data_IF_784519193486
#
_entry.id   IF_784519193486
#
_cell.length_a   1.000
_cell.length_b   1.000
_cell.length_c   1.000
_cell.angle_alpha   90.00
_cell.angle_beta   90.00
_cell.angle_gamma   90.00
#
_symmetry.space_group_name_H-M   'P 1'
#
loop_
_entity.id
_entity.type
_entity.pdbx_description
1 polymer ?
#
# COMPACT_ATOMS: atom_id res chain seq x y z
N UNK A 1 9.90 -2.33 -15.58
CA UNK A 1 10.26 -3.50 -16.15
C UNK A 1 9.23 -4.84 -15.41
N UNK A 2 9.15 -4.84 -14.10
CA UNK A 2 7.97 -5.80 -13.79
C UNK A 2 6.57 -5.82 -13.88
N UNK A 3 5.96 -4.58 -14.40
CA UNK A 3 4.87 -5.09 -15.05
C UNK A 3 4.69 -4.98 -16.39
N UNK A 4 5.55 -5.03 -17.36
CA UNK A 4 5.53 -5.25 -18.73
C UNK A 4 4.97 -6.80 -18.62
N UNK A 5 5.03 -7.45 -18.22
CA UNK A 5 5.00 -9.46 -18.02
C UNK A 5 3.24 -9.57 -17.95
N UNK A 6 2.42 -8.30 -17.56
CA UNK A 6 0.84 -8.96 -17.55
C UNK A 6 0.27 -8.02 -18.67
N UNK A 7 -0.30 -9.00 -19.45
CA UNK A 7 -1.63 -7.87 -20.30
C UNK A 7 -2.50 -7.07 -19.15
N UNK A 8 -2.00 -5.67 -19.21
CA UNK A 8 -3.46 -4.80 -18.80
C UNK A 8 -3.43 -3.67 -19.74
N UNK A 9 -5.24 -3.34 -20.06
CA UNK A 9 -5.35 -2.07 -20.58
C UNK A 9 -5.72 -1.03 -19.53
N UNK A 10 -5.06 -0.18 -19.77
CA UNK A 10 -5.59 1.48 -19.31
C UNK A 10 -7.20 1.43 -19.50
N UNK A 11 -7.48 2.06 -18.88
CA UNK A 11 -8.79 2.67 -18.71
C UNK A 11 -9.29 3.96 -18.19
N UNK A 12 -9.82 4.77 -19.52
CA UNK A 12 -9.89 5.80 -19.52
C UNK A 12 -11.29 6.45 -18.98
N UNK A 13 -12.19 5.69 -19.15
CA UNK A 13 -13.74 5.91 -18.20
C UNK A 13 -14.61 4.34 -17.92
N UNK A 14 -14.61 4.53 -16.70
CA UNK A 14 -15.07 3.14 -16.02
C UNK A 14 -16.75 2.99 -16.55
N UNK A 15 -17.36 4.22 -17.88
CA UNK A 15 -18.54 4.26 -18.18
C UNK A 15 -19.70 4.47 -17.41
N UNK A 16 -20.70 3.35 -17.16
CA UNK A 16 -22.06 3.27 -15.99
C UNK A 16 -21.58 2.69 -14.77
N UNK A 17 -20.20 1.49 -15.00
CA UNK A 17 -20.20 0.27 -14.02
C UNK A 17 -20.15 1.16 -12.44
N UNK A 18 -19.37 2.33 -12.16
CA UNK A 18 -19.56 2.91 -10.92
C UNK A 18 -20.86 3.49 -10.56
N UNK A 19 -22.35 3.81 -11.12
CA UNK A 19 -22.97 3.99 -11.04
C UNK A 19 -23.97 2.81 -10.76
N UNK A 20 -23.99 1.88 -11.30
CA UNK A 20 -24.56 0.52 -11.16
C UNK A 20 -23.78 -0.31 -10.40
N UNK A 21 -22.70 0.06 -9.59
CA UNK A 21 -22.58 -0.42 -8.17
C UNK A 21 -22.51 0.19 -7.04
N UNK A 22 -23.07 1.36 -7.16
CA UNK A 22 -23.62 2.11 -6.15
C UNK A 22 -25.11 2.05 -6.09
N UNK A 23 -25.58 1.80 -7.02
CA UNK A 23 -27.02 1.21 -6.82
C UNK A 23 -27.48 -0.25 -6.39
N UNK A 24 -26.32 -1.47 -6.61
CA UNK A 24 -26.65 -2.05 -6.27
C UNK A 24 -26.07 -2.21 -4.57
N UNK A 25 -24.89 -1.72 -4.30
CA UNK A 25 -24.77 -1.23 -2.69
C UNK A 25 -25.89 -0.50 -1.68
N UNK A 26 -26.89 0.41 -2.49
CA UNK A 26 -28.06 0.55 -1.79
C UNK A 26 -29.35 -0.26 -1.84
N UNK A 27 -29.08 -1.25 -2.82
CA UNK A 27 -30.04 -2.23 -2.50
C UNK A 27 -29.41 -2.90 -1.28
N UNK A 28 -28.37 -3.56 -1.55
CA UNK A 28 -27.71 -4.12 0.13
C UNK A 28 -27.99 -3.54 0.99
N UNK A 29 -27.51 -2.36 0.93
CA UNK A 29 -28.08 -1.98 2.36
C UNK A 29 -28.95 -1.79 3.04
N UNK A 30 -30.17 -1.63 2.10
CA UNK A 30 -31.25 -1.43 2.81
C UNK A 30 -31.87 -2.94 3.15
N UNK A 31 -31.83 -4.15 2.17
CA UNK A 31 -31.76 -5.19 2.44
C UNK A 31 -30.78 -6.13 4.21
N UNK A 32 -30.09 -5.47 4.13
CA UNK A 32 -28.98 -5.81 5.79
C UNK A 32 -29.87 -4.78 6.53
N UNK A 33 -30.08 -4.06 6.72
CA UNK A 33 -30.85 -2.99 7.49
C UNK A 33 -32.25 -3.68 8.14
N UNK A 34 -33.21 -4.23 6.74
CA UNK A 34 -34.41 -4.68 7.18
C UNK A 34 -34.02 -6.07 7.50
N UNK A 35 -32.97 -7.13 7.32
CA UNK A 35 -32.91 -8.43 7.45
C UNK A 35 -31.61 -9.03 8.04
N UNK A 36 -31.62 -7.83 9.53
CA UNK A 36 -30.33 -8.48 10.21
C UNK A 36 -29.77 -9.02 11.13
N UNK A 37 -31.14 -10.23 10.88
CA UNK A 37 -30.88 -11.81 11.44
C UNK A 37 -30.82 -13.09 10.25
N UNK A 38 -30.73 -12.41 9.30
CA UNK A 38 -30.82 -13.62 8.18
C UNK A 38 -29.45 -13.87 7.75
N UNK A 39 -28.97 -15.28 8.02
CA UNK A 39 -27.67 -15.60 7.60
C UNK A 39 -26.82 -15.27 6.19
N UNK A 40 -27.52 -14.87 5.33
CA UNK A 40 -27.52 -14.72 4.05
C UNK A 40 -26.96 -13.12 4.15
N UNK A 41 -26.71 -12.22 5.44
CA UNK A 41 -26.26 -10.92 5.44
C UNK A 41 -24.62 -11.42 5.80
N UNK A 42 -24.09 -12.48 6.87
CA UNK A 42 -22.85 -12.84 6.79
C UNK A 42 -22.16 -13.07 5.34
N UNK A 43 -22.75 -14.18 4.68
CA UNK A 43 -22.38 -13.95 3.28
C UNK A 43 -22.45 -12.59 2.39
N UNK A 44 -23.09 -11.73 2.25
CA UNK A 44 -23.31 -10.64 1.63
C UNK A 44 -22.05 -9.48 2.27
N UNK A 45 -21.75 -9.58 3.50
CA UNK A 45 -21.08 -8.44 3.85
C UNK A 45 -19.64 -8.20 3.59
N UNK A 46 -18.74 -9.47 3.28
CA UNK A 46 -17.86 -9.47 2.42
C UNK A 46 -17.95 -8.52 1.13
N UNK A 47 -18.87 -9.01 0.26
CA UNK A 47 -18.91 -8.35 -0.98
C UNK A 47 -19.50 -6.53 -0.94
N UNK A 48 -20.31 -6.50 0.56
CA UNK A 48 -20.80 -5.55 0.67
C UNK A 48 -19.80 -4.26 0.91
N UNK A 49 -18.78 -4.23 1.54
CA UNK A 49 -17.26 -3.65 2.42
C UNK A 49 -16.22 -3.60 0.83
N UNK A 50 -16.22 -4.62 -0.21
CA UNK A 50 -15.20 -4.43 -1.14
C UNK A 50 -16.77 -3.33 -2.26
N UNK A 51 -17.03 -3.74 -2.46
CA UNK A 51 -18.21 -2.73 -2.84
C UNK A 51 -18.25 -1.42 -2.85
N UNK A 52 -18.26 -1.21 -1.46
CA UNK A 52 -18.39 0.23 -0.42
C UNK A 52 -16.67 0.62 -0.64
N UNK A 53 -15.64 -0.23 -0.28
CA UNK A 53 -14.17 0.33 -0.31
C UNK A 53 -13.74 0.86 -1.64
N UNK A 54 -14.25 0.20 -2.49
CA UNK A 54 -14.08 0.49 -4.26
C UNK A 54 -14.96 2.20 -4.47
N UNK A 55 -16.17 1.94 -4.39
CA UNK A 55 -16.81 3.07 -4.33
C UNK A 55 -16.27 4.50 -3.64
N UNK A 56 -15.86 4.46 -2.44
CA UNK A 56 -14.81 5.46 -1.55
C UNK A 56 -13.74 5.77 -2.31
N UNK A 57 -13.07 4.85 -3.19
CA UNK A 57 -12.05 4.99 -3.64
C UNK A 57 -12.19 5.76 -5.01
N UNK A 58 -12.93 4.88 -5.52
CA UNK A 58 -13.07 6.01 -7.02
C UNK A 58 -13.71 7.31 -6.93
N UNK A 59 -14.91 7.72 -5.47
CA UNK A 59 -15.10 8.93 -5.31
C UNK A 59 -13.90 10.18 -4.81
N UNK A 60 -12.84 9.25 -4.60
CA UNK A 60 -11.43 10.14 -4.12
C UNK A 60 -10.37 10.29 -5.04
N UNK A 61 -10.63 9.42 -6.40
CA UNK A 61 -10.10 9.33 -7.31
C UNK A 61 -9.96 10.84 -8.16
N UNK A 62 -8.93 11.20 -8.58
CA UNK A 62 -8.39 12.64 -9.39
C UNK A 62 -7.48 12.36 -10.37
N UNK A 63 -6.99 13.16 -10.90
CA UNK A 63 -5.90 12.98 -12.27
C UNK A 63 -4.83 12.45 -12.13
N UNK A 64 -4.30 12.19 -10.82
CA UNK A 64 -3.35 11.50 -10.24
C UNK A 64 -3.56 9.96 -10.17
N UNK A 65 -4.54 9.19 -10.41
CA UNK A 65 -5.17 7.64 -10.49
C UNK A 65 -5.06 7.23 -11.73
N UNK A 66 -4.66 6.18 -11.87
CA UNK A 66 -4.30 5.62 -13.04
C UNK A 66 -5.85 4.15 -12.54
N UNK A 67 -6.45 4.05 -13.83
CA UNK A 67 -7.51 3.03 -14.16
C UNK A 67 -6.59 2.11 -14.73
N UNK A 68 -6.57 0.71 -14.71
CA UNK A 68 -6.60 -0.34 -15.39
C UNK A 68 -7.28 -1.42 -14.92
N UNK A 69 -7.35 -2.65 -15.80
CA UNK A 69 -7.83 -3.86 -16.17
C UNK A 69 -7.04 -4.64 -16.51
N UNK A 70 -6.96 -5.82 -15.41
CA UNK A 70 -6.13 -7.34 -16.11
C UNK A 70 -6.93 -7.98 -15.84
N UNK A 71 -6.69 -9.76 -16.28
CA UNK A 71 -7.46 -10.63 -16.45
C UNK A 71 -6.40 -11.31 -15.08
N UNK A 72 -6.96 -11.99 -13.87
CA UNK A 72 -6.29 -13.13 -13.77
C UNK A 72 -6.24 -14.65 -13.82
N UNK A 73 -5.45 -15.05 -12.91
CA UNK A 73 -5.26 -16.77 -12.97
C UNK A 73 -6.56 -17.87 -13.80
N UNK A 74 -7.50 -17.43 -13.17
CA UNK A 74 -8.87 -18.06 -13.61
C UNK A 74 -9.77 -16.99 -14.66
N UNK A 75 -9.32 -16.28 -15.69
CA UNK A 75 -10.06 -15.44 -16.44
C UNK A 75 -10.93 -14.00 -15.93
N UNK A 76 -10.72 -14.20 -14.12
CA UNK A 76 -11.58 -12.64 -14.16
C UNK A 76 -11.39 -11.88 -14.38
N UNK A 77 -11.86 -10.72 -15.06
CA UNK A 77 -11.55 -9.32 -15.09
C UNK A 77 -11.21 -8.54 -13.63
N UNK A 78 -10.13 -8.13 -13.07
CA UNK A 78 -9.61 -6.90 -12.09
C UNK A 78 -9.75 -5.82 -12.64
N UNK A 79 -10.60 -4.89 -11.90
CA UNK A 79 -10.21 -3.33 -12.03
C UNK A 79 -9.49 -2.99 -11.04
N UNK A 80 -8.67 -2.38 -11.42
CA UNK A 80 -7.73 -1.28 -10.32
C UNK A 80 -7.74 -0.20 -10.71
N UNK A 81 -7.88 0.84 -9.22
CA UNK A 81 -7.94 2.40 -9.24
C UNK A 81 -6.46 2.40 -8.33
N UNK A 82 -5.57 3.01 -9.26
CA UNK A 82 -3.97 2.85 -8.94
C UNK A 82 -3.87 4.78 -8.71
N UNK A 83 -3.32 4.92 -7.01
CA UNK A 83 -2.88 5.88 -6.73
C UNK A 83 -1.33 6.64 -7.04
N UNK A 84 -1.25 7.09 -8.22
CA UNK A 84 0.04 7.51 -8.51
C UNK A 84 0.75 8.43 -7.74
N UNK A 85 0.04 9.17 -7.36
CA UNK A 85 0.31 10.60 -6.02
C UNK A 85 -0.64 10.84 -5.40
N UNK A 86 -0.65 10.33 -3.43
CA UNK A 86 -2.01 10.85 -2.72
C UNK A 86 -2.12 12.12 -2.04
N UNK A 87 -0.72 13.10 -2.82
CA UNK A 87 -0.66 14.18 -1.95
C UNK A 87 -2.30 15.13 -1.92
N UNK A 88 -2.60 15.17 -2.85
CA UNK A 88 -3.56 16.38 -2.89
C UNK A 88 -4.74 15.53 -1.74
N UNK A 89 -5.32 14.11 -1.63
CA UNK A 89 -6.03 13.64 -0.81
C UNK A 89 -5.80 13.59 0.61
N UNK A 90 -4.50 13.60 0.68
CA UNK A 90 -3.92 13.80 2.18
C UNK A 90 -4.02 15.06 2.47
N UNK A 91 -3.63 15.90 2.16
CA UNK A 91 -3.68 17.35 2.61
C UNK A 91 -5.10 17.85 2.38
N UNK A 92 -6.11 17.02 1.49
CA UNK A 92 -7.20 17.61 2.03
C UNK A 92 -7.39 17.53 3.28
N UNK A 93 -7.24 15.59 3.85
CA UNK A 93 -7.50 15.40 4.69
C UNK A 93 -7.02 16.04 5.99
N UNK A 94 -5.36 16.55 5.76
CA UNK A 94 -4.72 16.99 6.64
C UNK A 94 -5.57 18.71 7.18
N UNK A 95 -5.93 19.13 6.13
CA UNK A 95 -6.63 20.71 6.41
C UNK A 95 -7.75 20.86 7.30
N UNK A 96 -8.35 19.47 7.65
CA UNK A 96 -9.81 19.11 8.62
C UNK A 96 -9.33 19.30 9.93
N UNK A 97 -7.48 18.88 10.32
CA UNK A 97 -7.44 19.74 11.74
C UNK A 97 -6.66 20.93 11.69
N UNK A 98 -5.98 20.67 12.92
CA UNK A 98 -5.82 21.97 13.32
C UNK A 98 -4.17 22.07 13.10
N UNK A 99 -3.54 20.90 13.50
CA UNK A 99 -2.17 20.26 12.97
C UNK A 99 -2.28 19.27 13.10
N UNK A 100 -1.16 18.75 12.44
CA UNK A 100 -0.57 17.24 12.11
C UNK A 100 0.96 17.29 12.01
N UNK A 101 1.11 15.89 12.85
CA UNK A 101 2.17 15.77 13.15
C UNK A 101 2.33 13.99 12.86
N UNK A 102 3.22 13.93 12.06
CA UNK A 102 4.10 12.59 11.23
C UNK A 102 5.35 12.38 12.01
N UNK A 103 5.55 11.26 12.08
CA UNK A 103 6.57 10.42 12.51
C UNK A 103 7.26 8.94 11.96
N UNK A 104 8.84 9.14 11.57
CA UNK A 104 8.59 7.45 11.18
C UNK A 104 10.65 7.82 11.00
N UNK A 105 11.03 6.49 11.20
CA UNK A 105 12.59 6.56 11.46
C UNK A 105 13.44 6.37 9.54
N UNK A 106 12.10 6.48 8.81
CA UNK A 106 12.71 6.38 7.51
C UNK A 106 11.80 7.24 6.73
N UNK A 107 11.94 8.52 6.99
CA UNK A 107 11.83 9.47 6.15
C UNK A 107 12.69 10.54 5.69
N UNK A 108 12.97 9.81 5.00
CA UNK A 108 14.49 10.15 3.99
C UNK A 108 14.20 9.89 2.70
N UNK A 109 14.54 10.32 1.54
CA UNK A 109 14.59 11.78 1.79
C UNK A 109 13.40 13.05 2.45
N UNK A 110 13.52 13.81 3.05
CA UNK A 110 12.60 14.52 3.93
C UNK A 110 11.72 15.03 2.62
N UNK A 111 12.18 16.13 1.82
CA UNK A 111 11.41 16.55 0.90
C UNK A 111 10.28 15.81 0.29
N UNK A 112 10.96 14.67 -0.39
CA UNK A 112 10.18 13.50 -1.03
C UNK A 112 8.90 13.37 -0.40
N UNK A 113 8.82 12.75 0.86
CA UNK A 113 7.46 12.90 1.63
C UNK A 113 6.92 14.41 1.82
N UNK A 114 7.09 15.11 2.10
CA UNK A 114 6.78 16.38 1.90
C UNK A 114 5.85 16.74 0.69
N UNK A 115 6.46 16.27 0.13
CA UNK A 115 5.40 16.47 -1.82
C UNK A 115 4.66 15.25 -1.37
N UNK A 116 4.78 14.50 -1.34
CA UNK A 116 3.61 13.01 -1.21
C UNK A 116 2.75 13.27 0.09
N UNK A 117 2.74 14.05 0.85
CA UNK A 117 1.63 13.95 2.12
C UNK A 117 1.23 15.27 2.07
N UNK A 118 1.65 16.30 2.34
CA UNK A 118 1.05 17.51 2.07
C UNK A 118 0.99 17.76 0.97
N UNK A 119 2.08 17.91 0.25
CA UNK A 119 2.11 18.83 -1.01
C UNK A 119 2.51 20.29 -0.75
N UNK A 120 3.29 19.60 0.38
CA UNK A 120 3.98 21.36 0.74
C UNK A 120 5.49 21.23 1.09
N UNK A 121 6.18 21.55 0.59
CA UNK A 121 7.43 21.59 0.78
C UNK A 121 8.11 22.56 1.85
N UNK A 122 7.32 23.80 2.09
CA UNK A 122 7.44 24.11 3.34
C UNK A 122 7.29 23.72 4.66
N UNK A 123 6.53 22.96 4.80
CA UNK A 123 6.64 22.01 6.04
C UNK A 123 7.48 21.94 7.15
N UNK A 124 7.19 21.97 8.38
CA UNK A 124 8.60 22.27 9.30
C UNK A 124 8.95 20.38 9.61
N UNK A 125 10.15 20.02 9.04
CA UNK A 125 10.97 18.85 9.53
C UNK A 125 11.80 18.97 10.78
N UNK A 126 11.57 17.49 11.65
CA UNK A 126 12.76 17.75 12.56
C UNK A 126 13.27 16.45 12.54
N UNK A 127 14.76 16.95 12.59
CA UNK A 127 15.58 15.68 12.48
C UNK A 127 15.59 15.03 14.52
N UNK A 128 15.54 14.10 15.02
CA UNK A 128 15.67 13.48 15.55
C UNK A 128 17.09 12.91 15.69
N UNK A 129 17.91 12.91 16.76
CA UNK A 129 19.35 12.01 16.56
C UNK A 129 18.98 10.89 16.92
N UNK A 130 19.68 10.13 16.51
CA UNK A 130 19.31 8.39 17.34
C UNK A 130 20.31 8.86 18.51
N UNK A 131 19.81 8.34 19.93
CA UNK A 131 20.30 8.22 21.26
C UNK A 131 21.20 6.63 20.94
N UNK A 132 21.81 6.14 20.20
CA UNK A 132 22.47 4.66 19.98
C UNK A 132 23.87 5.39 19.55
N UNK A 133 24.88 4.94 20.59
CA UNK A 133 26.37 5.00 20.15
C UNK A 133 26.47 4.38 18.04
N UNK A 134 26.69 4.91 17.84
CA UNK A 134 26.97 4.38 16.76
C UNK A 134 28.52 4.26 16.78
N UNK A 135 29.51 4.06 17.99
CA UNK A 135 30.88 2.84 18.24
C UNK A 135 29.74 1.47 18.56
N UNK A 136 28.78 1.29 18.56
CA UNK A 136 27.91 0.23 19.26
C UNK A 136 27.24 -0.83 17.52
N UNK A 137 27.55 -0.02 16.99
CA UNK A 137 26.90 -0.59 15.55
C UNK A 137 28.05 -1.05 15.13
N UNK A 138 28.03 -2.75 14.13
CA UNK A 138 28.60 -3.23 13.12
C UNK A 138 28.02 -3.44 12.10
N UNK A 139 28.20 -3.32 10.44
CA UNK A 139 28.01 -3.13 9.39
C UNK A 139 28.98 -4.40 8.50
N UNK A 140 28.54 -5.72 8.33
CA UNK A 140 29.19 -6.58 7.65
C UNK A 140 28.62 -7.03 6.26
N UNK A 141 29.23 -7.08 5.29
CA UNK A 141 28.97 -7.12 4.36
C UNK A 141 29.43 -8.41 3.57
N UNK A 142 28.56 -9.66 3.50
CA UNK A 142 28.14 -10.97 3.10
C UNK A 142 28.37 -10.89 1.20
N UNK A 143 29.51 -10.98 0.36
CA UNK A 143 29.87 -11.22 -0.82
C UNK A 143 29.30 -12.07 -1.06
N UNK A 144 28.88 -13.58 -1.01
CA UNK A 144 28.78 -14.77 -1.55
C UNK A 144 27.36 -15.11 -0.94
N UNK A 145 26.80 -14.30 -0.57
CA UNK A 145 24.60 -14.35 -0.38
C UNK A 145 24.06 -13.89 -0.90
N UNK A 146 22.84 -13.98 -0.88
CA UNK A 146 21.98 -13.19 -1.24
C UNK A 146 20.64 -13.32 -0.96
N UNK A 147 19.56 -12.06 -1.03
CA UNK A 147 18.65 -11.95 -0.73
C UNK A 147 17.49 -12.17 -1.91
N UNK A 148 18.05 -12.41 -2.94
CA UNK A 148 17.31 -11.81 -4.04
C UNK A 148 16.12 -13.32 -3.88
N UNK A 149 15.17 -13.33 -4.28
CA UNK A 149 13.99 -14.37 -4.23
C UNK A 149 14.21 -15.52 -5.25
N UNK A 150 14.80 -15.29 -6.32
CA UNK A 150 15.21 -16.05 -7.33
C UNK A 150 16.64 -17.10 -7.03
N UNK A 151 17.56 -16.83 -6.03
CA UNK A 151 18.10 -16.84 -5.54
C UNK A 151 18.13 -18.32 -4.29
N UNK A 152 16.83 -18.00 -3.30
CA UNK A 152 16.74 -18.72 -2.32
C UNK A 152 16.37 -19.83 -2.05
N UNK A 153 17.18 -20.69 -1.23
CA UNK A 153 17.68 -22.21 -1.46
C UNK A 153 17.63 -22.10 -0.14
N UNK A 154 18.10 -23.55 0.14
CA UNK A 154 18.73 -24.31 0.92
C UNK A 154 20.69 -24.06 1.63
N UNK A 155 21.08 -23.89 0.33
CA UNK A 155 22.48 -23.79 -0.12
C UNK A 155 22.83 -22.05 0.73
N UNK A 156 22.04 -21.28 0.22
CA UNK A 156 21.99 -19.76 0.58
C UNK A 156 21.18 -20.06 1.81
N UNK A 157 20.42 -20.21 2.63
CA UNK A 157 20.19 -20.25 3.82
C UNK A 157 21.31 -20.53 4.87
N UNK A 158 22.03 -21.63 4.70
CA UNK A 158 22.97 -22.37 5.16
C UNK A 158 24.37 -21.46 5.20
N UNK A 159 25.11 -20.75 4.41
CA UNK A 159 25.60 -19.53 4.10
C UNK A 159 24.95 -18.52 4.96
N UNK A 160 23.81 -17.76 4.67
CA UNK A 160 23.38 -17.13 5.58
C UNK A 160 23.42 -17.47 7.24
N UNK A 161 23.16 -18.32 7.87
CA UNK A 161 23.51 -18.83 8.89
C UNK A 161 24.62 -19.16 9.43
N UNK A 162 26.00 -19.60 8.92
CA UNK A 162 27.22 -19.45 8.92
C UNK A 162 27.44 -18.05 9.18
N UNK A 163 27.09 -16.79 8.18
CA UNK A 163 27.91 -15.57 8.74
C UNK A 163 26.90 -15.12 10.16
N UNK A 164 25.61 -15.59 10.17
CA UNK A 164 25.28 -15.51 11.80
C UNK A 164 26.04 -15.47 12.80
N UNK A 165 26.52 -17.27 12.85
CA UNK A 165 27.34 -17.90 13.68
C UNK A 165 28.67 -17.43 13.68
N UNK A 166 29.00 -16.70 12.95
CA UNK A 166 30.07 -16.13 12.73
C UNK A 166 30.34 -14.93 13.81
N UNK A 167 29.33 -14.40 13.16
CA UNK A 167 29.22 -12.76 14.25
C UNK A 167 29.12 -13.25 15.59
N UNK A 168 28.05 -14.24 15.92
CA UNK A 168 27.76 -14.04 17.52
C UNK A 168 29.10 -14.57 17.93
N UNK A 169 29.78 -15.59 17.61
CA UNK A 169 30.94 -15.96 18.10
C UNK A 169 32.21 -15.25 18.18
N UNK A 170 32.07 -14.08 16.89
CA UNK A 170 33.27 -13.05 17.12
C UNK A 170 33.15 -11.73 18.60
N UNK A 171 31.74 -11.57 18.94
CA UNK A 171 30.92 -10.99 19.85
C UNK A 171 31.47 -11.79 21.80
N UNK A 172 31.01 -13.01 21.82
CA UNK A 172 32.10 -13.25 22.76
C UNK A 172 33.82 -13.58 22.83
#
# INVERSE_FOLDING_TARGET
>A
KRMCDKEYIIVDNCGTFPASLSACFSYMQKFLDKHKKNPVCDEMMDFFFKVRHFLNMYDCADDKYVTYAELDKDGDMLLHLYCVDPSENISLRLSQGKASVMFSATFLPVNYFKEMISGDISDYAVYAHSPFDTSNKRVIVGRDVSSRYTRRNINEYTKIADYIRKMVKSLI
#
